data_IF_523127653845
#
_entry.id   IF_523127653845
#
_cell.length_a   1.000
_cell.length_b   1.000
_cell.length_c   1.000
_cell.angle_alpha   90.00
_cell.angle_beta   90.00
_cell.angle_gamma   90.00
#
_symmetry.space_group_name_H-M   'P 1'
#
loop_
_entity.id
_entity.type
_entity.pdbx_description
1 polymer ?
#
# COMPACT_ATOMS: atom_id res chain seq x y z
N UNK A 1 6.04 -7.01 -20.37
CA UNK A 1 5.17 -5.69 -20.13
C UNK A 1 5.99 -5.40 -19.21
N UNK A 2 6.61 -4.37 -18.77
CA UNK A 2 6.89 -3.38 -17.41
C UNK A 2 5.91 -2.44 -17.43
N UNK A 3 5.13 -2.27 -15.85
CA UNK A 3 3.96 -1.33 -15.26
C UNK A 3 4.80 -0.64 -14.15
N UNK A 4 4.76 0.76 -14.15
CA UNK A 4 4.83 1.90 -12.94
C UNK A 4 3.50 1.80 -12.34
N UNK A 5 3.57 1.65 -10.96
CA UNK A 5 2.98 1.44 -9.92
C UNK A 5 2.94 2.39 -8.96
N UNK A 6 1.79 3.78 -8.96
CA UNK A 6 1.91 4.77 -7.92
C UNK A 6 0.82 4.44 -6.77
N UNK A 7 1.10 3.80 -5.68
CA UNK A 7 0.90 3.75 -4.64
C UNK A 7 1.50 3.88 -3.42
N UNK A 8 1.22 5.00 -2.95
CA UNK A 8 2.16 5.71 -1.92
C UNK A 8 2.06 5.53 -0.20
N UNK A 9 0.71 5.44 -0.28
CA UNK A 9 0.38 5.02 1.44
C UNK A 9 -1.33 4.93 1.36
N UNK A 10 -2.12 4.68 2.34
CA UNK A 10 -1.63 4.29 3.33
C UNK A 10 -0.82 2.74 3.53
N UNK A 11 -0.46 2.52 4.51
CA UNK A 11 -0.46 0.25 4.48
C UNK A 11 -1.68 -0.30 4.55
N UNK A 12 -2.57 -0.23 4.19
CA UNK A 12 -4.06 -0.41 4.20
C UNK A 12 -4.63 -0.65 2.63
N UNK A 13 -3.64 0.90 2.10
CA UNK A 13 -4.14 1.08 0.51
C UNK A 13 -3.07 0.13 0.59
N UNK A 14 -1.70 0.12 0.42
CA UNK A 14 -0.72 -0.58 -0.44
C UNK A 14 -1.12 -2.34 -0.34
N UNK A 15 -1.15 -2.64 1.18
CA UNK A 15 -1.62 -4.10 0.47
C UNK A 15 -3.29 -4.28 -0.10
N UNK A 16 -3.89 -3.25 0.13
CA UNK A 16 -5.31 -3.53 -1.08
C UNK A 16 -5.11 -3.27 -2.50
N UNK A 17 -3.62 -3.18 -3.04
CA UNK A 17 -3.01 -3.02 -3.99
C UNK A 17 -2.88 -4.87 -4.92
N UNK A 18 -2.07 -5.28 -3.95
CA UNK A 18 -1.54 -6.73 -4.30
C UNK A 18 -2.75 -7.82 -4.97
N UNK A 19 -3.84 -7.86 -5.09
CA UNK A 19 -4.61 -8.38 -5.31
C UNK A 19 -4.36 -7.75 -7.00
N UNK A 20 -4.55 -6.83 -7.35
CA UNK A 20 -4.55 -5.97 -8.74
C UNK A 20 -3.59 -6.84 -9.51
N UNK A 21 -2.19 -6.48 -8.80
CA UNK A 21 -0.97 -7.38 -9.50
C UNK A 21 -1.37 -9.01 -9.60
N UNK A 22 -1.67 -9.58 -8.70
CA UNK A 22 -2.23 -10.88 -9.53
C UNK A 22 -2.94 -11.29 -10.56
N UNK A 23 -4.12 -10.62 -10.98
CA UNK A 23 -5.08 -10.69 -11.73
C UNK A 23 -4.25 -9.87 -12.67
N UNK A 24 -3.55 -9.33 -12.71
CA UNK A 24 -2.63 -9.01 -13.63
C UNK A 24 -1.65 -10.02 -14.77
N UNK A 25 -0.99 -10.37 -13.43
CA UNK A 25 -0.26 -11.16 -13.87
C UNK A 25 -0.71 -13.02 -14.27
N UNK A 26 -1.67 -12.90 -13.79
CA UNK A 26 -2.54 -13.99 -14.26
C UNK A 26 -2.84 -13.99 -15.94
N UNK A 27 -3.44 -12.55 -16.12
CA UNK A 27 -4.23 -12.51 -17.61
C UNK A 27 -2.82 -12.03 -18.28
N UNK A 28 -1.50 -11.81 -18.32
CA UNK A 28 -0.61 -10.91 -19.00
C UNK A 28 0.69 -11.95 -18.28
N UNK A 29 1.18 -12.89 -19.36
CA UNK A 29 2.08 -13.60 -18.82
C UNK A 29 3.17 -13.16 -18.73
N UNK A 30 4.08 -12.86 -17.80
CA UNK A 30 6.09 -12.32 -18.20
C UNK A 30 5.23 -10.57 -17.62
N UNK A 31 4.42 -10.29 -17.18
CA UNK A 31 4.05 -8.93 -17.05
C UNK A 31 5.14 -8.75 -15.57
N UNK A 32 5.96 -7.56 -15.50
CA UNK A 32 6.86 -7.27 -14.53
C UNK A 32 6.36 -5.36 -13.84
N UNK A 33 6.16 -4.95 -12.46
CA UNK A 33 5.90 -4.34 -11.85
C UNK A 33 7.02 -3.46 -11.20
N UNK A 34 7.22 -2.07 -11.56
CA UNK A 34 7.97 -1.60 -10.26
C UNK A 34 6.75 -0.43 -9.74
N UNK A 35 7.49 -0.33 -8.62
CA UNK A 35 6.21 0.19 -7.26
C UNK A 35 6.73 1.32 -6.65
N UNK A 36 6.46 2.54 -7.12
CA UNK A 36 6.57 3.81 -5.89
C UNK A 36 5.92 4.07 -4.72
N UNK A 37 6.13 4.04 -3.88
CA UNK A 37 5.25 3.45 -2.15
C UNK A 37 6.57 4.26 -1.59
N UNK A 38 6.00 5.08 -0.05
CA UNK A 38 6.49 5.37 1.19
C UNK A 38 7.57 4.93 1.44
N UNK A 39 8.39 5.21 2.19
CA UNK A 39 9.61 4.76 3.09
C UNK A 39 9.20 3.82 3.77
N UNK A 40 8.01 4.06 4.44
CA UNK A 40 7.57 3.38 5.40
C UNK A 40 6.83 1.94 5.48
N UNK A 41 6.75 2.18 3.62
CA UNK A 41 5.72 0.88 3.83
C UNK A 41 6.33 0.06 2.48
N UNK A 42 8.26 0.29 2.07
CA UNK A 42 8.56 0.10 1.28
C UNK A 42 8.60 -1.65 0.82
N UNK A 43 8.32 -2.62 2.07
CA UNK A 43 8.71 -3.82 2.29
C UNK A 43 7.74 -4.61 1.68
N UNK A 44 6.16 -3.93 1.50
CA UNK A 44 4.80 -4.58 1.03
C UNK A 44 5.24 -4.86 0.00
N UNK A 45 5.48 -4.19 -1.15
CA UNK A 45 5.03 -4.50 -2.48
C UNK A 45 6.50 -5.83 -2.61
N UNK A 46 7.40 -5.89 -2.14
CA UNK A 46 8.54 -6.86 -2.27
C UNK A 46 8.18 -8.50 -1.94
N UNK A 47 7.09 -8.43 -1.29
CA UNK A 47 6.55 -9.61 -0.77
C UNK A 47 5.36 -10.36 -2.41
N UNK A 48 5.40 -9.35 -3.08
CA UNK A 48 4.57 -10.39 -3.98
C UNK A 48 5.36 -10.41 -5.21
N UNK A 49 5.50 -11.36 -5.66
CA UNK A 49 6.61 -12.24 -7.05
C UNK A 49 6.72 -11.32 -8.77
N UNK A 50 5.64 -10.59 -8.67
CA UNK A 50 5.73 -10.00 -9.94
C UNK A 50 6.12 -8.71 -9.96
N UNK A 51 6.80 -8.27 -8.67
CA UNK A 51 7.46 -6.66 -8.64
C UNK A 51 9.03 -7.11 -8.57
N UNK A 52 9.22 -6.21 -8.91
CA UNK A 52 10.86 -6.35 -9.56
C UNK A 52 11.37 -5.25 -9.20
N UNK A 53 11.30 -3.78 -8.65
CA UNK A 53 12.04 -2.92 -8.17
C UNK A 53 10.77 -1.94 -6.91
N UNK A 54 11.09 -1.83 -6.17
CA UNK A 54 10.68 -1.48 -5.15
C UNK A 54 11.63 0.39 -5.10
N UNK A 55 10.66 1.07 -5.82
CA UNK A 55 11.07 2.56 -5.64
C UNK A 55 10.69 3.38 -4.44
N UNK A 56 11.73 3.72 -3.14
CA UNK A 56 10.83 4.33 -2.28
C UNK A 56 10.76 6.00 -2.28
N UNK A 57 9.39 6.48 -1.99
CA UNK A 57 9.70 8.23 -2.13
C UNK A 57 9.64 8.76 -0.42
N UNK A 58 9.99 9.69 -0.37
CA UNK A 58 10.17 9.93 1.25
C UNK A 58 8.88 11.57 1.46
N UNK A 59 8.20 11.82 0.67
CA UNK A 59 7.49 12.88 0.51
C UNK A 59 7.21 13.16 1.59
N UNK A 60 6.53 12.79 2.71
CA UNK A 60 6.49 13.41 4.08
C UNK A 60 7.41 14.14 4.79
N UNK A 61 8.54 13.33 4.77
CA UNK A 61 9.87 13.54 5.06
C UNK A 61 10.78 15.12 4.59
N UNK A 62 10.41 15.09 3.07
CA UNK A 62 10.87 16.00 2.46
C UNK A 62 9.69 17.16 2.40
N UNK A 63 9.08 16.55 2.91
CA UNK A 63 8.01 18.00 3.08
C UNK A 63 8.80 19.27 3.80
N UNK A 64 9.33 18.58 5.45
CA UNK A 64 9.47 19.53 6.35
C UNK A 64 10.98 19.96 6.23
N UNK A 65 11.58 19.90 5.02
CA UNK A 65 12.88 20.41 4.70
C UNK A 65 13.45 20.68 3.13
N UNK A 66 12.02 20.43 2.31
CA UNK A 66 12.02 20.65 1.00
C UNK A 66 13.61 21.68 0.13
N UNK A 67 14.17 22.46 0.93
CA UNK A 67 15.08 23.07 0.08
C UNK A 67 16.13 23.02 0.51
N UNK A 68 16.49 21.81 1.36
CA UNK A 68 17.79 21.27 1.80
C UNK A 68 18.89 20.49 0.91
N UNK A 69 19.90 20.74 0.94
CA UNK A 69 20.79 20.00 -0.04
C UNK A 69 20.71 18.41 -0.04
N UNK A 70 20.52 17.93 1.15
CA UNK A 70 20.38 16.44 1.59
C UNK A 70 18.61 15.73 0.83
N UNK A 71 17.83 16.57 0.86
CA UNK A 71 16.44 16.49 0.33
C UNK A 71 16.66 16.59 -1.18
N UNK A 72 17.41 17.82 -1.54
CA UNK A 72 17.82 17.88 -2.89
C UNK A 72 18.25 16.98 -3.92
N UNK A 73 18.83 16.23 -2.90
CA UNK A 73 19.89 14.97 -3.72
C UNK A 73 18.86 13.58 -3.62
N UNK A 74 18.55 13.45 -2.46
CA UNK A 74 17.06 12.26 -2.23
C UNK A 74 16.14 12.09 -3.73
N UNK A 75 15.78 13.50 -3.33
CA UNK A 75 14.56 13.94 -5.10
C UNK A 75 15.22 14.09 -5.93
N UNK A 76 16.35 14.47 -6.26
CA UNK A 76 17.17 14.18 -7.66
C UNK A 76 17.26 12.45 -7.81
N UNK A 77 17.55 11.60 -7.28
CA UNK A 77 18.03 10.51 -7.11
C UNK A 77 16.62 9.35 -7.14
N UNK A 78 15.89 9.83 -6.52
CA UNK A 78 14.56 9.53 -7.07
C UNK A 78 14.02 9.63 -8.58
N UNK A 79 13.99 10.90 -8.22
CA UNK A 79 13.79 11.32 -10.01
C UNK A 79 14.34 10.18 -11.62
N UNK A 80 16.04 9.97 -10.96
CA UNK A 80 16.64 9.39 -11.71
C UNK A 80 16.22 7.73 -11.50
N UNK A 81 15.76 7.23 -10.81
CA UNK A 81 15.45 6.06 -10.58
C UNK A 81 14.09 5.52 -11.05
N UNK A 82 12.98 6.50 -10.89
CA UNK A 82 11.66 6.73 -11.62
C UNK A 82 12.01 6.62 -13.17
N UNK A 83 12.88 7.86 -13.66
CA UNK A 83 13.19 7.71 -15.28
C UNK A 83 14.37 6.97 -15.88
N UNK A 84 14.51 5.95 -15.04
CA UNK A 84 15.78 4.79 -15.72
C UNK A 84 15.05 3.95 -16.49
N UNK A 85 13.68 3.60 -16.15
CA UNK A 85 13.20 2.54 -17.09
C UNK A 85 11.77 3.73 -18.51
N UNK A 86 11.74 3.62 -19.44
CA UNK A 86 10.40 3.16 -20.31
C UNK A 86 9.39 2.25 -20.12
N UNK A 87 8.31 3.08 -19.18
CA UNK A 87 7.25 1.89 -19.15
C UNK A 87 6.00 1.86 -20.05
N UNK A 88 5.85 0.49 -20.06
CA UNK A 88 4.28 0.26 -21.45
C UNK A 88 3.27 1.07 -20.29
N UNK A 89 3.27 1.13 -19.44
CA UNK A 89 1.93 2.05 -18.95
C UNK A 89 2.22 2.42 -17.31
N UNK A 90 1.66 3.48 -16.47
CA UNK A 90 2.33 3.87 -15.40
C UNK A 90 0.38 3.77 -14.43
N UNK A 91 0.51 3.61 -13.91
CA UNK A 91 -0.96 3.09 -13.51
C UNK A 91 -1.11 4.30 -11.67
N UNK A 92 -1.43 5.12 -11.82
CA UNK A 92 -1.73 6.23 -10.36
C UNK A 92 -3.12 5.65 -9.92
N UNK A 93 -2.74 4.71 -8.85
CA UNK A 93 -3.34 4.22 -7.79
C UNK A 93 -3.81 5.09 -6.48
N UNK A 94 -2.95 6.20 -6.50
CA UNK A 94 -3.21 6.74 -5.45
C UNK A 94 -4.70 7.81 -5.48
N UNK A 95 -4.69 8.40 -6.93
CA UNK A 95 -5.27 9.25 -7.27
C UNK A 95 -5.15 10.65 -6.35
N UNK A 96 -4.18 11.09 -6.09
CA UNK A 96 -3.85 12.66 -5.27
C UNK A 96 -3.22 13.51 -6.46
N UNK A 97 -3.65 14.82 -6.01
CA UNK A 97 -2.32 15.56 -7.44
C UNK A 97 -1.16 15.61 -6.80
N UNK A 98 -0.63 15.67 -5.18
CA UNK A 98 0.83 15.18 -5.29
C UNK A 98 1.19 14.05 -5.47
N UNK A 99 0.74 12.98 -5.35
CA UNK A 99 1.41 11.26 -5.75
C UNK A 99 1.07 12.01 -7.87
N UNK A 100 0.69 12.64 -8.49
CA UNK A 100 -0.06 12.51 -9.99
C UNK A 100 1.64 13.81 -10.19
N UNK A 101 1.55 15.18 -9.50
CA UNK A 101 2.60 16.02 -9.82
C UNK A 101 3.37 15.57 -9.83
N UNK A 102 4.04 14.81 -8.54
CA UNK A 102 5.45 14.54 -7.71
C UNK A 102 6.20 13.19 -8.42
N UNK A 103 5.08 12.56 -8.41
CA UNK A 103 5.80 10.99 -9.22
C UNK A 103 4.81 10.54 -10.54
N UNK A 104 3.73 10.24 -10.49
CA UNK A 104 3.93 9.82 -12.06
C UNK A 104 3.41 11.13 -13.20
N UNK A 105 4.00 12.04 -13.11
CA UNK A 105 4.28 13.00 -13.98
C UNK A 105 5.86 12.84 -14.49
N UNK A 106 6.41 12.16 -13.91
CA UNK A 106 7.97 12.25 -14.04
C UNK A 106 8.39 10.74 -14.68
N UNK A 107 7.57 10.05 -14.33
CA UNK A 107 7.83 8.54 -15.28
C UNK A 107 7.61 8.80 -16.52
N UNK A 108 8.23 8.04 -17.67
CA UNK A 108 8.07 7.78 -19.34
C UNK A 108 7.29 6.74 -19.26
N UNK A 109 5.95 7.00 -20.29
CA UNK A 109 5.36 5.85 -20.64
C UNK A 109 3.72 6.37 -20.45
N UNK A 110 2.43 5.54 -21.00
CA UNK A 110 1.27 6.21 -20.56
C UNK A 110 1.00 6.06 -19.48
N UNK A 111 0.20 7.40 -19.15
CA UNK A 111 -0.11 7.34 -18.13
C UNK A 111 -1.52 6.92 -17.25
N UNK A 112 -1.94 5.54 -16.74
CA UNK A 112 -2.92 5.78 -16.28
C UNK A 112 -3.92 6.12 -14.61
N UNK A 113 -4.62 6.42 -14.39
CA UNK A 113 -5.98 6.77 -13.36
C UNK A 113 -7.09 6.68 -13.68
N UNK A 114 -8.11 7.42 -12.43
CA UNK A 114 -9.22 7.27 -11.99
C UNK A 114 -9.67 8.56 -12.72
N UNK A 115 -10.82 8.31 -13.80
CA UNK A 115 -11.34 10.24 -14.14
C UNK A 115 -11.58 11.43 -13.19
N UNK A 116 -12.03 12.52 -13.37
CA UNK A 116 -12.48 13.66 -12.78
C UNK A 116 -13.85 13.45 -11.53
N UNK A 117 -14.70 12.13 -12.16
CA UNK A 117 -15.43 11.93 -11.47
C UNK A 117 -15.38 11.04 -9.90
N UNK A 118 -13.87 10.13 -10.20
CA UNK A 118 -13.83 8.73 -9.43
C UNK A 118 -12.91 8.99 -8.72
N UNK A 119 -11.75 9.67 -9.38
CA UNK A 119 -10.39 10.49 -8.27
C UNK A 119 -10.94 10.76 -6.81
N UNK A 120 -10.19 10.23 -6.14
CA UNK A 120 -10.15 10.95 -5.10
C UNK A 120 -9.72 12.08 -4.47
N UNK A 121 -8.59 13.09 -5.63
CA UNK A 121 -9.01 14.79 -5.72
C UNK A 121 -9.25 14.31 -7.80
N UNK A 122 -10.31 15.31 -8.02
CA UNK A 122 -10.27 15.26 -9.07
C UNK A 122 -9.58 15.95 -9.73
N UNK A 123 -8.70 17.16 -9.60
CA UNK A 123 -7.39 17.67 -10.25
C UNK A 123 -6.26 16.82 -10.73
N UNK A 124 -5.93 15.39 -9.75
CA UNK A 124 -4.89 14.41 -10.11
C UNK A 124 -5.20 13.74 -11.35
N UNK A 125 -6.72 13.84 -12.19
CA UNK A 125 -7.29 13.05 -13.56
C UNK A 125 -6.38 13.95 -14.95
N UNK A 126 -5.83 14.93 -14.29
CA UNK A 126 -5.55 16.21 -15.72
C UNK A 126 -4.08 15.48 -15.80
N UNK A 127 -3.03 14.86 -15.12
CA UNK A 127 -2.10 14.50 -15.07
C UNK A 127 -1.91 13.22 -15.87
N UNK A 128 -3.04 12.54 -16.15
CA UNK A 128 -3.39 10.79 -16.77
C UNK A 128 -3.75 11.30 -18.24
N UNK A 129 -2.78 10.44 -19.08
CA UNK A 129 -3.27 10.46 -20.29
C UNK A 129 -4.88 9.89 -20.71
N UNK A 130 -5.01 8.97 -20.02
CA UNK A 130 -5.90 7.72 -20.08
C UNK A 130 -6.54 7.46 -18.59
N UNK A 131 -7.86 7.88 -18.30
CA UNK A 131 -8.44 8.32 -17.79
C UNK A 131 -9.90 7.21 -17.51
N UNK A 132 -9.75 6.21 -16.26
CA UNK A 132 -10.39 5.49 -16.37
C UNK A 132 -12.31 6.09 -15.13
N UNK A 133 -13.32 5.70 -15.66
CA UNK A 133 -14.10 5.91 -14.75
C UNK A 133 -13.89 4.32 -13.93
N UNK A 134 -14.14 4.60 -12.49
CA UNK A 134 -14.07 3.26 -11.85
C UNK A 134 -15.10 3.92 -10.37
N UNK A 135 -16.01 2.84 -9.92
CA UNK A 135 -17.48 3.57 -9.48
C UNK A 135 -16.96 3.99 -7.68
N UNK A 136 -17.28 4.63 -7.29
CA UNK A 136 -16.84 5.11 -5.85
C UNK A 136 -17.22 3.79 -4.30
N UNK A 137 -19.12 3.54 -4.52
CA UNK A 137 -19.77 2.43 -4.41
C UNK A 137 -19.21 1.03 -4.62
N UNK A 138 -17.72 0.67 -3.97
CA UNK A 138 -17.10 -0.53 -4.31
C UNK A 138 -16.11 -0.43 -2.98
N UNK A 139 -15.83 -1.65 -2.92
CA UNK A 139 -14.41 -1.67 -2.15
C UNK A 139 -13.35 -1.55 -2.65
N UNK A 140 -11.93 -1.30 -1.84
CA UNK A 140 -11.03 -0.13 -2.36
C UNK A 140 -10.58 -1.41 -2.84
N UNK A 141 -10.19 -3.11 -2.60
CA UNK A 141 -9.39 -3.81 -3.52
C UNK A 141 -10.10 -4.20 -4.72
N UNK A 142 -11.58 -3.96 -4.90
CA UNK A 142 -12.14 -4.24 -6.22
C UNK A 142 -11.92 -2.67 -7.20
N UNK A 143 -11.69 -1.87 -6.38
CA UNK A 143 -11.86 -0.49 -7.28
C UNK A 143 -10.67 -0.63 -8.12
N UNK A 144 -9.15 -0.94 -7.73
CA UNK A 144 -7.73 -1.36 -7.46
C UNK A 144 -7.76 -2.11 -8.27
N UNK A 145 -8.42 -3.58 -8.50
CA UNK A 145 -8.34 -4.55 -9.47
C UNK A 145 -9.13 -3.68 -11.11
N UNK A 146 -10.14 -2.90 -10.87
CA UNK A 146 -10.96 -3.11 -11.79
C UNK A 146 -10.14 -1.63 -12.66
N UNK A 147 -9.22 -1.01 -11.76
CA UNK A 147 -8.52 0.35 -12.56
C UNK A 147 -7.54 -0.51 -13.26
N UNK A 148 -6.47 -1.45 -12.80
CA UNK A 148 -5.44 -2.25 -13.58
C UNK A 148 -6.33 -3.09 -14.62
N UNK A 149 -7.46 -3.34 -14.67
CA UNK A 149 -7.87 -4.44 -15.81
C UNK A 149 -8.33 -3.23 -16.65
N UNK A 150 -9.15 -2.35 -16.45
CA UNK A 150 -9.07 -1.30 -17.71
C UNK A 150 -7.54 -0.51 -18.37
N UNK A 151 -6.87 -0.68 -17.14
CA UNK A 151 -4.92 0.22 -17.65
C UNK A 151 -5.03 -1.03 -18.63
N UNK A 152 -4.70 -1.97 -18.27
CA UNK A 152 -3.55 -2.70 -18.75
C UNK A 152 -5.05 -3.86 -20.34
N UNK A 153 -6.15 -3.37 -20.08
CA UNK A 153 -6.82 -4.40 -21.22
C UNK A 153 -7.20 -5.60 -20.93
N UNK A 154 -7.07 -6.16 -19.83
CA UNK A 154 -8.00 -7.57 -19.45
C UNK A 154 -9.46 -7.35 -18.79
N UNK A 155 -10.46 -8.70 -19.01
CA UNK A 155 -11.35 -8.45 -18.30
C UNK A 155 -11.07 -9.42 -17.01
N UNK A 156 -12.00 -8.33 -16.00
CA UNK A 156 -11.26 -7.91 -14.32
C UNK A 156 -12.50 -9.57 -13.75
N UNK A 157 -11.09 -10.61 -12.99
CA UNK A 157 -11.95 -11.68 -12.39
C UNK A 157 -12.77 -11.47 -11.40
N UNK A 158 -14.14 -12.29 -11.62
CA UNK A 158 -15.11 -12.32 -10.41
C UNK A 158 -15.31 -13.01 -9.03
N UNK A 159 -13.57 -13.49 -9.39
CA UNK A 159 -13.16 -14.09 -8.23
C UNK A 159 -12.66 -13.52 -7.07
N UNK A 160 -12.93 -13.75 -5.50
CA UNK A 160 -12.14 -12.90 -4.66
C UNK A 160 -10.45 -12.86 -4.86
N UNK A 161 -10.18 -11.48 -4.94
CA UNK A 161 -9.18 -11.07 -4.62
C UNK A 161 -7.94 -11.18 -4.27
N UNK A 162 -6.54 -12.25 -4.97
CA UNK A 162 -5.69 -12.86 -3.43
C UNK A 162 -4.28 -11.97 -3.89
N UNK A 163 -4.27 -11.67 -2.38
CA UNK A 163 -2.62 -11.39 -2.29
C UNK A 163 -1.01 -11.69 -2.68
N UNK A 164 -1.73 -12.63 -2.76
CA UNK A 164 -0.36 -13.93 -3.54
C UNK A 164 0.85 -13.79 -2.32
N UNK A 165 0.68 -13.46 -1.35
CA UNK A 165 1.75 -12.97 0.14
C UNK A 165 1.86 -14.26 0.73
N UNK A 166 0.75 -15.35 1.13
CA UNK A 166 1.16 -16.75 1.94
C UNK A 166 2.37 -17.38 1.67
N UNK A 167 2.80 -17.25 0.62
CA UNK A 167 4.42 -18.25 0.25
C UNK A 167 5.55 -16.91 1.20
N UNK A 168 5.40 -16.24 0.96
CA UNK A 168 6.20 -15.01 1.63
C UNK A 168 6.33 -15.41 3.28
N UNK A 169 5.59 -15.44 4.02
CA UNK A 169 5.32 -16.00 5.48
C UNK A 169 5.06 -17.40 5.56
N UNK A 170 5.11 -18.26 5.00
CA UNK A 170 4.96 -19.59 5.36
C UNK A 170 6.01 -20.48 5.06
N UNK A 171 7.22 -19.70 4.69
CA UNK A 171 8.52 -20.29 4.37
C UNK A 171 9.05 -20.62 6.04
N UNK A 172 8.48 -19.95 7.19
CA UNK A 172 8.76 -20.64 8.81
C UNK A 172 7.76 -21.76 8.99
N UNK A 173 8.29 -22.82 9.46
CA UNK A 173 7.07 -24.37 9.71
C UNK A 173 7.08 -23.01 10.86
N UNK A 174 5.50 -23.52 10.98
CA UNK A 174 4.21 -23.39 12.37
C UNK A 174 4.89 -24.51 13.23
N UNK A 175 5.83 -23.65 13.56
CA UNK A 175 6.04 -24.02 15.26
C UNK A 175 4.67 -24.39 15.96
N UNK A 176 4.36 -25.73 16.60
CA UNK A 176 3.16 -25.95 17.31
C UNK A 176 3.09 -25.12 18.64
N UNK A 177 3.00 -23.34 17.94
CA UNK A 177 2.91 -22.52 18.86
C UNK A 177 1.29 -22.62 19.81
N UNK A 178 1.50 -22.37 21.11
CA UNK A 178 0.14 -22.30 22.00
C UNK A 178 -1.04 -21.36 21.36
N UNK A 179 -2.23 -21.48 21.22
CA UNK A 179 -3.06 -20.31 20.53
C UNK A 179 -2.92 -19.13 20.95
N UNK A 180 -3.07 -18.39 20.43
CA UNK A 180 -2.68 -16.67 20.48
C UNK A 180 -4.11 -15.57 19.84
N UNK A 181 -4.06 -14.77 20.57
CA UNK A 181 -5.20 -13.74 19.86
C UNK A 181 -3.78 -12.18 19.32
N UNK A 182 -4.26 -11.50 18.88
CA UNK A 182 -3.45 -10.17 18.70
C UNK A 182 -4.29 -9.30 18.50
N UNK A 183 -3.95 -8.38 19.61
CA UNK A 183 -4.98 -7.25 19.65
C UNK A 183 -4.55 -6.21 19.02
N UNK A 184 -5.01 -5.14 17.77
CA UNK A 184 -4.63 -4.43 17.31
C UNK A 184 -5.13 -2.65 17.83
N UNK A 185 -4.45 -2.72 18.99
CA UNK A 185 -4.92 -1.57 20.03
C UNK A 185 -4.68 -0.03 19.66
N UNK A 186 -3.65 -0.16 18.84
CA UNK A 186 -3.10 1.26 17.82
C UNK A 186 -3.58 1.74 17.09
N UNK A 187 -4.16 2.54 17.14
CA UNK A 187 -4.02 3.25 15.31
C UNK A 187 -3.56 4.78 15.30
N UNK A 188 -3.38 5.43 14.07
CA UNK A 188 -2.85 6.39 13.90
C UNK A 188 -3.82 7.72 14.10
N UNK A 189 -4.77 7.54 14.57
CA UNK A 189 -6.18 8.29 15.12
C UNK A 189 -6.28 8.37 16.60
N UNK A 190 -6.20 9.19 17.55
CA UNK A 190 -6.78 8.92 18.87
C UNK A 190 -8.38 8.76 19.17
N UNK A 191 -8.96 9.52 17.98
CA UNK A 191 -10.43 9.01 18.20
C UNK A 191 -11.00 7.61 17.82
N UNK A 192 -9.77 6.73 17.32
CA UNK A 192 -10.48 5.89 16.40
C UNK A 192 -9.93 4.66 17.51
N UNK A 193 -9.03 4.75 18.61
CA UNK A 193 -8.99 4.32 19.69
C UNK A 193 -9.76 3.88 20.65
N UNK A 194 -9.96 1.99 20.74
CA UNK A 194 -10.90 1.88 21.73
C UNK A 194 -9.88 2.44 22.93
N UNK A 195 -11.17 2.65 24.30
CA UNK A 195 -10.31 3.15 25.80
C UNK A 195 -9.68 1.98 26.29
N UNK A 196 -8.33 2.17 26.96
CA UNK A 196 -7.68 1.36 27.34
C UNK A 196 -8.12 0.96 28.49
N UNK A 197 -9.39 1.52 29.24
CA UNK A 197 -10.15 0.17 30.14
C UNK A 197 -10.72 -0.25 30.01
N UNK A 198 -11.26 -0.29 28.50
CA UNK A 198 -12.10 -1.63 27.65
C UNK A 198 -11.21 -2.98 27.56
N UNK A 199 -10.13 -2.29 26.87
CA UNK A 199 -9.23 -3.50 26.55
C UNK A 199 -8.87 -4.05 27.81
N UNK A 200 -8.63 -3.82 29.13
CA UNK A 200 -8.48 -4.21 30.20
C UNK A 200 -9.32 -5.29 30.56
N UNK A 201 -10.65 -4.31 30.60
CA UNK A 201 -12.17 -5.29 31.29
C UNK A 201 -11.46 -6.99 30.05
N UNK A 202 -11.43 -6.67 28.94
CA UNK A 202 -11.37 -7.74 27.81
C UNK A 202 -10.13 -8.71 28.21
N UNK A 203 -9.07 -8.43 28.33
CA UNK A 203 -7.85 -8.78 29.02
C UNK A 203 -7.98 -9.85 30.25
N UNK A 204 -9.24 -9.08 31.20
CA UNK A 204 -9.00 -9.86 32.52
C UNK A 204 -10.54 -11.01 32.26
N UNK A 205 -10.94 -10.63 31.22
CA UNK A 205 -12.02 -11.81 31.21
C UNK A 205 -11.41 -13.22 30.44
N UNK A 206 -10.38 -12.88 29.52
CA UNK A 206 -9.53 -13.91 29.28
C UNK A 206 -8.19 -14.21 29.69
N UNK A 207 -7.63 -13.48 30.67
CA UNK A 207 -7.06 -14.19 32.01
C UNK A 207 -6.79 -16.25 32.22
N UNK A 208 -8.33 -16.44 32.37
CA UNK A 208 -8.15 -17.77 32.65
C UNK A 208 -7.94 -18.69 31.29
N UNK A 209 -8.50 -18.09 30.32
CA UNK A 209 -8.93 -18.66 29.08
C UNK A 209 -7.36 -19.50 28.17
N UNK A 210 -6.23 -19.41 28.99
CA UNK A 210 -4.68 -20.47 28.46
C UNK A 210 -4.63 -19.66 27.10
N UNK A 211 -5.16 -18.06 26.33
CA UNK A 211 -4.41 -18.17 25.08
C UNK A 211 -3.77 -17.10 25.35
N UNK A 212 -2.61 -17.31 24.56
CA UNK A 212 -1.84 -15.51 24.96
C UNK A 212 -1.94 -14.57 23.74
N UNK A 213 -2.20 -13.63 24.89
CA UNK A 213 -2.19 -11.87 24.14
C UNK A 213 -0.94 -11.06 23.59
N UNK A 214 -1.05 -10.78 22.51
CA UNK A 214 0.20 -10.24 21.33
C UNK A 214 -0.57 -9.24 21.56
N UNK A 215 0.01 -7.95 21.66
CA UNK A 215 -0.18 -6.52 21.92
C UNK A 215 1.18 -5.77 20.48
N UNK A 216 0.93 -6.01 19.46
CA UNK A 216 1.90 -5.76 18.40
C UNK A 216 2.06 -4.08 18.42
N UNK A 217 3.14 -3.38 17.88
CA UNK A 217 3.50 -2.04 18.36
C UNK A 217 4.05 -1.34 17.12
N UNK A 218 4.20 0.13 16.29
CA UNK A 218 5.36 -0.11 15.70
C UNK A 218 6.07 1.56 15.72
N UNK A 219 5.51 2.28 16.76
CA UNK A 219 5.88 3.28 17.39
C UNK A 219 6.10 3.36 18.97
N UNK A 220 7.10 4.21 19.68
CA UNK A 220 7.42 4.19 20.77
C UNK A 220 6.31 4.51 21.98
N UNK A 221 5.31 5.44 21.38
CA UNK A 221 3.79 5.90 22.05
C UNK A 221 3.18 4.80 21.94
N UNK A 222 3.27 3.71 20.94
CA UNK A 222 2.45 2.59 20.88
C UNK A 222 2.97 1.54 22.06
N UNK A 223 4.16 0.93 21.64
CA UNK A 223 4.93 0.29 22.90
C UNK A 223 4.78 0.91 23.91
N UNK A 224 5.04 2.03 24.51
CA UNK A 224 4.21 2.61 25.48
C UNK A 224 2.90 2.10 26.22
N UNK A 225 2.22 2.16 25.30
CA UNK A 225 0.48 1.67 25.48
C UNK A 225 -0.07 0.22 25.43
N UNK A 226 1.14 -0.44 24.83
CA UNK A 226 1.03 -1.68 24.91
C UNK A 226 1.73 -2.34 26.20
N UNK A 227 2.60 -1.76 26.55
CA UNK A 227 3.14 -2.29 27.98
C UNK A 227 2.15 -1.61 29.24
N UNK A 228 1.70 -0.48 29.05
CA UNK A 228 0.33 -0.12 30.00
C UNK A 228 -0.54 -1.51 30.22
N UNK A 229 -1.34 -1.94 28.73
CA UNK A 229 -2.32 -2.83 28.72
C UNK A 229 -1.28 -4.52 29.37
N UNK A 230 -0.50 -4.34 29.04
CA UNK A 230 0.62 -6.06 29.73
C UNK A 230 0.29 -6.08 31.00
N UNK A 231 0.32 -4.90 31.64
CA UNK A 231 0.61 -4.84 33.43
C UNK A 231 1.96 -4.66 34.04
#
# INVERSE_FOLDING_TARGET
MRVLIVKTSSMGDVLHTLPALTDAAQAIPGIRFDWVVEEGFAQIPSWHKSVERVIPVAIRRWRKAWFSAPIKAERQAFREAVQAVKYDAIIDAQGLVKSAALVTRLAHGVKHGMDWQTAREPLASLFYNRRHHIAKQQHAVERTRELFAKSLGYAKPQTQGDYAIARHFLQHEASAAAPYLVFLHATTRDDKHWPETRWQELLDLLADSGVHIKLPWGAPHEEARAKRLAG
#
